data_IF_101660873584
#
_entry.id   IF_101660873584
#
_cell.length_a   1.000
_cell.length_b   1.000
_cell.length_c   1.000
_cell.angle_alpha   90.00
_cell.angle_beta   90.00
_cell.angle_gamma   90.00
#
_symmetry.space_group_name_H-M   'P 1'
#
loop_
_entity.id
_entity.type
_entity.pdbx_description
1 polymer ?
#
# COMPACT_ATOMS: atom_id res chain seq x y z
N UNK A 1 24.45 -62.39 22.58
CA UNK A 1 24.05 -61.23 21.45
C UNK A 1 23.03 -60.08 22.17
N UNK A 2 23.87 -59.05 22.39
CA UNK A 2 23.84 -57.90 22.92
C UNK A 2 23.59 -57.20 21.56
N UNK A 3 22.16 -56.24 21.98
CA UNK A 3 21.77 -55.81 20.76
C UNK A 3 22.29 -54.16 20.72
N UNK A 4 23.59 -53.80 20.49
CA UNK A 4 23.79 -52.22 20.21
C UNK A 4 23.04 -51.90 19.12
N UNK A 5 21.66 -50.57 19.69
CA UNK A 5 20.95 -50.36 18.95
C UNK A 5 21.31 -48.87 19.39
N UNK A 6 21.86 -47.99 18.31
CA UNK A 6 22.17 -46.92 17.54
C UNK A 6 21.31 -45.91 18.07
N UNK A 7 20.99 -44.70 18.93
CA UNK A 7 19.69 -43.52 18.78
C UNK A 7 19.41 -42.97 17.58
N UNK A 8 18.35 -43.47 16.92
CA UNK A 8 17.65 -42.55 16.31
C UNK A 8 17.50 -40.85 16.64
N UNK A 9 18.13 -40.21 15.62
CA UNK A 9 18.17 -38.94 15.29
C UNK A 9 16.89 -38.16 15.80
N UNK A 10 16.60 -37.14 16.89
CA UNK A 10 15.48 -36.39 17.23
C UNK A 10 15.32 -35.44 15.94
N UNK A 11 14.10 -36.07 15.06
CA UNK A 11 13.22 -35.16 14.64
C UNK A 11 13.17 -33.56 15.10
N UNK A 12 13.57 -32.41 14.98
CA UNK A 12 13.68 -31.34 15.35
C UNK A 12 12.33 -30.94 14.13
N UNK A 13 11.41 -30.00 14.78
CA UNK A 13 9.91 -29.72 13.99
C UNK A 13 10.74 -28.82 13.02
N UNK A 14 10.88 -28.61 12.12
CA UNK A 14 10.98 -27.07 11.50
C UNK A 14 9.83 -26.16 12.06
N UNK A 15 10.46 -25.13 12.39
CA UNK A 15 9.59 -24.07 12.60
C UNK A 15 8.79 -23.29 11.24
N UNK A 16 7.30 -23.27 11.24
CA UNK A 16 7.08 -22.45 10.43
C UNK A 16 6.88 -21.41 10.46
N UNK A 17 7.35 -20.01 9.01
CA UNK A 17 8.02 -19.00 9.10
C UNK A 17 6.22 -18.28 9.19
N UNK A 18 5.90 -18.16 10.79
CA UNK A 18 4.49 -17.36 10.65
C UNK A 18 4.48 -15.95 10.51
N UNK A 19 4.36 -15.32 9.26
CA UNK A 19 3.82 -13.76 9.28
C UNK A 19 3.65 -13.67 7.52
N UNK A 20 2.59 -14.16 7.28
CA UNK A 20 2.07 -13.52 5.90
C UNK A 20 0.87 -12.71 6.81
N UNK A 21 1.33 -11.44 6.85
CA UNK A 21 0.21 -10.60 6.91
C UNK A 21 -0.21 -10.23 5.64
N UNK A 22 -1.64 -10.87 5.72
CA UNK A 22 -2.34 -10.58 4.80
C UNK A 22 -2.57 -8.98 5.03
N UNK A 23 -2.68 -7.48 4.41
CA UNK A 23 -3.00 -6.78 4.78
C UNK A 23 -4.72 -7.06 4.86
N UNK A 24 -5.92 -6.82 6.22
CA UNK A 24 -7.34 -6.72 5.97
C UNK A 24 -7.62 -6.31 4.52
N UNK A 25 -8.87 -6.71 4.41
CA UNK A 25 -10.10 -5.88 3.36
C UNK A 25 -9.56 -4.26 3.31
N UNK A 26 -8.23 -3.44 2.85
CA UNK A 26 -8.17 -2.05 3.09
C UNK A 26 -9.63 -1.22 2.76
N UNK A 27 -9.78 -0.26 3.18
CA UNK A 27 -11.03 0.50 2.36
C UNK A 27 -10.62 1.26 1.26
N UNK A 28 -9.36 1.00 0.79
CA UNK A 28 -8.58 1.88 -0.78
C UNK A 28 -7.99 0.60 -1.15
N UNK A 29 -7.76 1.37 -2.04
CA UNK A 29 -6.48 0.50 -3.25
C UNK A 29 -4.98 1.08 -3.46
N UNK A 30 -3.98 -0.15 -3.27
CA UNK A 30 -2.86 1.08 -2.82
C UNK A 30 -2.23 0.52 -4.59
N UNK A 31 -1.17 1.25 -4.95
CA UNK A 31 -0.64 1.14 -6.44
C UNK A 31 -2.39 1.05 -7.58
N UNK A 32 -1.92 0.46 -8.44
CA UNK A 32 -3.12 -0.65 -8.80
C UNK A 32 -4.39 -0.97 -8.59
N UNK A 33 -4.29 -1.59 -7.31
CA UNK A 33 -5.33 -2.22 -6.89
C UNK A 33 -4.97 -3.52 -6.92
N UNK A 34 -4.12 -4.37 -7.59
CA UNK A 34 -4.08 -5.73 -7.77
C UNK A 34 -4.04 -6.56 -6.23
N UNK A 35 -3.35 -5.94 -5.41
CA UNK A 35 -4.24 -5.96 -3.82
C UNK A 35 -5.39 -5.67 -3.16
N UNK A 36 -6.65 -5.38 -3.56
CA UNK A 36 -7.19 -4.52 -3.22
C UNK A 36 -8.32 -5.78 -2.99
N UNK A 37 -8.59 -5.68 -2.17
CA UNK A 37 -9.96 -7.12 -1.49
C UNK A 37 -10.99 -6.27 -0.62
N UNK A 38 -11.15 -5.40 -0.65
CA UNK A 38 -12.80 -4.37 -0.23
C UNK A 38 -13.79 -4.87 -1.09
N UNK A 39 -14.51 -4.61 -0.81
CA UNK A 39 -16.30 -4.68 -1.16
C UNK A 39 -16.79 -4.12 -1.88
N UNK A 40 -16.64 -3.02 -2.46
CA UNK A 40 -17.12 -2.01 -3.40
C UNK A 40 -17.79 -3.42 -4.72
N UNK A 41 -18.71 -2.84 -5.16
CA UNK A 41 -19.75 -3.52 -6.02
C UNK A 41 -20.78 -2.73 -6.83
N UNK A 42 -19.94 -1.41 -7.21
CA UNK A 42 -20.89 -0.51 -8.03
C UNK A 42 -19.53 0.14 -9.06
N UNK A 43 -19.52 0.87 -9.70
CA UNK A 43 -18.75 1.56 -10.87
C UNK A 43 -18.52 2.82 -10.69
N UNK A 44 -17.14 3.58 -10.92
CA UNK A 44 -17.48 4.84 -11.15
C UNK A 44 -18.58 5.70 -11.86
N UNK A 45 -19.23 5.51 -12.31
CA UNK A 45 -20.35 5.75 -12.63
C UNK A 45 -22.06 5.26 -12.57
N UNK A 46 -21.63 4.64 -11.35
CA UNK A 46 -22.87 3.66 -10.83
C UNK A 46 -23.71 2.53 -11.08
N UNK A 47 -22.95 2.18 -11.94
CA UNK A 47 -23.62 0.90 -12.34
C UNK A 47 -23.23 -0.73 -11.52
N UNK A 48 -24.17 -1.13 -11.19
CA UNK A 48 -24.08 -2.42 -10.48
C UNK A 48 -23.01 -3.38 -11.15
N UNK A 49 -22.38 -4.09 -10.47
CA UNK A 49 -20.89 -5.43 -11.30
C UNK A 49 -21.69 -6.64 -11.39
N UNK A 50 -21.61 -7.19 -12.63
CA UNK A 50 -21.65 -8.45 -12.87
C UNK A 50 -20.70 -9.83 -11.70
N UNK A 51 -21.20 -10.44 -11.37
CA UNK A 51 -20.13 -11.60 -10.70
C UNK A 51 -19.33 -11.73 -11.47
N UNK A 52 -17.93 -12.19 -10.51
CA UNK A 52 -17.02 -12.97 -11.35
C UNK A 52 -17.23 -14.28 -12.35
N UNK A 53 -18.18 -14.93 -11.22
CA UNK A 53 -18.32 -16.10 -11.89
C UNK A 53 -19.65 -16.44 -12.70
N UNK A 54 -20.03 -15.37 -13.11
CA UNK A 54 -21.44 -14.94 -13.94
C UNK A 54 -20.86 -14.48 -15.47
N UNK A 55 -21.25 -15.37 -16.53
CA UNK A 55 -21.55 -15.22 -17.68
C UNK A 55 -22.21 -14.54 -18.37
N UNK A 56 -23.00 -13.47 -17.96
CA UNK A 56 -24.25 -12.83 -18.27
C UNK A 56 -24.46 -11.85 -17.37
N UNK A 57 -24.61 -10.64 -17.94
CA UNK A 57 -24.94 -9.98 -19.16
C UNK A 57 -22.87 -10.61 -20.10
N UNK A 58 -22.51 -9.97 -19.64
CA UNK A 58 -20.84 -10.14 -20.54
C UNK A 58 -19.92 -11.82 -20.16
N UNK A 59 -20.09 -12.56 -21.02
CA UNK A 59 -18.66 -13.47 -21.15
C UNK A 59 -17.56 -13.10 -20.84
N UNK A 60 -16.45 -13.89 -19.79
CA UNK A 60 -15.44 -13.00 -19.36
C UNK A 60 -14.66 -14.50 -19.51
N UNK A 61 -13.34 -13.95 -19.38
CA UNK A 61 -12.06 -14.85 -19.25
C UNK A 61 -11.65 -14.80 -17.90
N UNK A 62 -11.52 -13.50 -17.17
CA UNK A 62 -11.53 -13.26 -15.93
C UNK A 62 -12.51 -13.63 -15.02
N UNK A 63 -12.07 -14.98 -14.15
CA UNK A 63 -13.01 -15.87 -13.66
C UNK A 63 -12.64 -16.20 -12.14
N UNK A 64 -12.91 -16.44 -11.02
CA UNK A 64 -12.29 -17.23 -10.02
C UNK A 64 -11.54 -18.52 -9.80
N UNK A 65 -11.83 -19.51 -11.61
CA UNK A 65 -11.15 -20.44 -12.21
C UNK A 65 -10.12 -20.05 -12.65
N UNK A 66 -9.62 -19.69 -13.31
CA UNK A 66 -8.52 -19.13 -14.00
C UNK A 66 -7.22 -18.25 -13.70
N UNK A 67 -8.53 -17.29 -12.60
CA UNK A 67 -7.76 -16.04 -12.07
C UNK A 67 -7.78 -16.56 -10.69
N UNK A 68 -6.98 -17.40 -9.31
CA UNK A 68 -7.53 -17.97 -8.16
C UNK A 68 -6.88 -17.36 -7.48
N UNK A 69 -5.79 -16.69 -7.68
CA UNK A 69 -4.89 -15.62 -6.58
C UNK A 69 -5.64 -14.13 -6.50
N UNK A 70 -6.39 -13.77 -7.57
CA UNK A 70 -6.78 -12.71 -7.53
C UNK A 70 -8.11 -11.76 -6.65
N UNK A 71 -8.51 -12.80 -6.19
CA UNK A 71 -9.60 -12.83 -5.18
C UNK A 71 -10.82 -12.46 -5.41
N UNK A 72 -11.21 -13.15 -6.66
CA UNK A 72 -12.81 -12.40 -8.08
C UNK A 72 -13.80 -13.02 -7.38
N UNK A 73 -13.84 -12.43 -5.73
CA UNK A 73 -15.33 -13.10 -5.16
C UNK A 73 -16.04 -12.07 -4.78
N UNK A 74 -17.27 -12.17 -4.99
CA UNK A 74 -18.97 -11.78 -5.23
C UNK A 74 -18.75 -11.20 -7.00
N UNK A 75 -18.99 -10.07 -6.59
CA UNK A 75 -19.33 -8.70 -7.56
C UNK A 75 -18.14 -7.51 -7.57
N UNK A 76 -17.27 -7.83 -6.37
CA UNK A 76 -16.25 -6.58 -5.85
C UNK A 76 -15.38 -6.58 -6.89
N UNK A 77 -14.88 -5.27 -7.21
CA UNK A 77 -13.85 -4.85 -8.33
C UNK A 77 -12.83 -5.00 -7.85
N UNK A 78 -12.33 -5.52 -8.64
CA UNK A 78 -10.63 -6.20 -8.78
C UNK A 78 -9.96 -6.03 -9.78
N UNK A 79 -8.43 -5.82 -9.89
CA UNK A 79 -7.58 -5.71 -10.84
C UNK A 79 -6.86 -7.43 -11.19
N UNK A 80 -7.84 -8.21 -11.81
CA UNK A 80 -7.03 -9.65 -11.63
C UNK A 80 -5.96 -9.12 -12.97
N UNK A 81 -6.18 -8.54 -13.98
CA UNK A 81 -5.26 -8.36 -15.52
C UNK A 81 -4.22 -7.58 -15.35
N UNK A 82 -3.67 -6.51 -14.33
CA UNK A 82 -2.71 -5.62 -14.14
C UNK A 82 -3.32 -4.34 -15.36
N UNK A 83 -4.90 -4.05 -14.96
CA UNK A 83 -5.23 -2.46 -15.38
C UNK A 83 -4.76 -1.26 -14.34
N UNK A 84 -5.04 -0.39 -15.11
CA UNK A 84 -4.86 1.06 -13.87
C UNK A 84 -5.05 1.15 -12.37
N UNK A 85 -6.33 0.60 -12.45
CA UNK A 85 -7.23 0.54 -11.15
C UNK A 85 -8.18 -0.65 -11.08
N UNK A 86 -8.62 -1.02 -10.05
CA UNK A 86 -9.50 -1.82 -9.75
C UNK A 86 -10.67 -1.56 -10.34
N UNK A 87 -11.79 -2.41 -10.93
CA UNK A 87 -12.69 -2.35 -12.04
C UNK A 87 -13.54 -3.75 -11.94
N UNK A 88 -14.73 -3.85 -12.67
CA UNK A 88 -15.62 -4.81 -12.93
C UNK A 88 -16.73 -4.89 -13.92
N UNK A 89 -16.78 -6.02 -14.03
CA UNK A 89 -17.86 -6.10 -16.01
C UNK A 89 -18.99 -5.85 -14.89
N UNK A 90 -19.97 -4.95 -15.67
CA UNK A 90 -21.46 -4.35 -15.36
C UNK A 90 -22.24 -5.00 -15.60
N UNK A 91 -23.42 -4.77 -14.59
CA UNK A 91 -25.26 -5.50 -15.40
C UNK A 91 -25.38 -4.73 -16.33
N UNK A 92 -24.92 -3.99 -16.98
CA UNK A 92 -25.34 -3.31 -18.32
C UNK A 92 -25.03 -3.88 -19.41
N UNK A 93 -26.10 -3.92 -20.04
CA UNK A 93 -25.61 -4.80 -21.45
C UNK A 93 -24.88 -4.25 -22.32
N UNK A 94 -25.20 -2.38 -22.65
CA UNK A 94 -24.38 -1.82 -23.21
C UNK A 94 -23.11 -1.19 -22.54
N UNK A 95 -22.64 -1.41 -21.29
CA UNK A 95 -21.56 -1.29 -20.75
C UNK A 95 -20.80 -2.51 -20.73
N UNK A 96 -19.74 -3.04 -20.91
CA UNK A 96 -19.23 -4.35 -20.78
C UNK A 96 -18.31 -4.34 -19.56
N UNK A 97 -17.29 -3.56 -19.06
CA UNK A 97 -16.97 -3.14 -17.77
C UNK A 97 -16.81 -1.15 -17.53
N UNK A 98 -16.78 -1.67 -16.35
CA UNK A 98 -16.37 0.44 -15.53
C UNK A 98 -15.24 0.03 -14.56
N UNK A 99 -14.35 1.25 -14.24
CA UNK A 99 -13.64 1.20 -13.19
C UNK A 99 -14.29 1.36 -11.78
N UNK A 100 -13.97 1.44 -10.34
CA UNK A 100 -14.43 1.68 -9.81
C UNK A 100 -14.22 2.40 -8.89
N UNK A 101 -14.75 3.49 -8.82
CA UNK A 101 -14.56 4.69 -7.46
C UNK A 101 -13.75 4.10 -6.09
N UNK A 102 -12.45 3.36 -6.13
CA UNK A 102 -11.93 2.67 -4.75
C UNK A 102 -10.88 4.00 -4.41
N UNK A 103 -10.99 4.44 -3.21
CA UNK A 103 -10.01 5.54 -2.73
C UNK A 103 -8.49 5.12 -2.94
N UNK A 104 -7.59 5.74 -3.18
CA UNK A 104 -6.01 5.06 -3.24
C UNK A 104 -6.02 5.20 -1.54
N UNK A 105 -4.83 4.35 -0.91
CA UNK A 105 -4.56 4.12 0.02
C UNK A 105 -3.70 5.55 0.44
N UNK A 106 -3.96 6.65 1.25
CA UNK A 106 -2.74 7.42 2.17
C UNK A 106 -1.85 6.87 2.52
N UNK A 107 -1.12 7.07 1.90
CA UNK A 107 0.58 6.69 2.17
C UNK A 107 0.89 6.83 3.53
N UNK A 108 0.82 5.21 4.53
CA UNK A 108 0.95 5.42 5.74
C UNK A 108 2.71 4.70 6.04
N UNK A 109 2.64 5.47 7.05
CA UNK A 109 4.49 5.00 7.77
C UNK A 109 4.51 3.40 8.46
N UNK A 110 5.44 2.75 8.21
CA UNK A 110 5.92 1.65 8.92
C UNK A 110 7.02 1.51 9.47
N UNK A 111 6.85 1.13 10.58
CA UNK A 111 7.92 1.49 11.59
C UNK A 111 8.30 2.81 12.01
N UNK A 112 9.89 2.98 11.64
CA UNK A 112 10.04 4.76 11.96
C UNK A 112 9.65 5.44 10.70
N UNK A 113 9.39 4.68 9.74
CA UNK A 113 8.84 5.79 8.75
C UNK A 113 10.15 6.17 7.49
N UNK A 114 10.91 5.31 7.50
CA UNK A 114 11.98 5.09 6.56
C UNK A 114 11.86 4.69 5.41
N UNK A 115 11.04 3.79 5.13
CA UNK A 115 10.32 3.43 3.57
C UNK A 115 9.37 4.75 3.03
N UNK A 116 8.89 5.07 4.29
CA UNK A 116 7.50 6.44 4.07
C UNK A 116 7.94 6.99 2.32
N UNK A 117 7.08 7.10 1.72
CA UNK A 117 7.54 7.69 -0.15
C UNK A 117 5.78 8.11 -0.09
N UNK A 118 5.21 8.87 0.75
CA UNK A 118 4.06 9.70 0.54
C UNK A 118 4.58 10.84 0.03
N UNK A 119 3.68 11.64 0.16
CA UNK A 119 3.27 13.33 -0.33
C UNK A 119 3.03 14.26 0.48
N UNK A 120 2.76 13.65 2.25
CA UNK A 120 2.42 14.77 3.25
C UNK A 120 4.12 15.63 3.14
N UNK A 121 3.92 16.80 3.24
CA UNK A 121 4.41 18.05 3.02
C UNK A 121 4.01 19.10 4.16
N UNK A 122 3.45 19.06 5.22
CA UNK A 122 2.96 19.65 6.36
C UNK A 122 3.48 19.17 7.60
N UNK A 123 4.11 19.26 8.72
CA UNK A 123 4.07 19.31 9.88
C UNK A 123 3.08 19.10 10.82
N UNK A 124 3.24 18.11 11.88
CA UNK A 124 2.09 18.16 12.70
C UNK A 124 1.33 19.21 13.78
N UNK A 125 2.60 19.86 13.60
CA UNK A 125 2.36 21.42 14.06
C UNK A 125 1.45 22.64 12.41
N UNK A 126 1.35 21.82 11.67
CA UNK A 126 0.56 22.83 10.33
C UNK A 126 2.07 23.63 9.50
N UNK A 127 3.24 23.52 9.89
CA UNK A 127 4.00 24.27 9.48
C UNK A 127 4.26 23.54 8.11
N UNK A 128 4.58 24.34 7.04
CA UNK A 128 4.84 24.16 5.71
C UNK A 128 6.40 23.59 5.83
N UNK A 129 6.80 22.04 4.97
CA UNK A 129 8.00 21.79 4.85
C UNK A 129 8.83 22.61 4.00
N UNK A 130 10.41 22.53 4.30
CA UNK A 130 10.94 23.63 3.22
C UNK A 130 11.20 22.50 2.25
N UNK A 131 11.74 22.31 0.98
CA UNK A 131 12.68 21.82 -0.05
C UNK A 131 13.67 21.22 0.76
N UNK A 132 13.93 19.38 0.53
CA UNK A 132 15.00 19.00 1.02
C UNK A 132 16.69 19.56 -0.03
N UNK A 133 16.32 19.99 -1.28
CA UNK A 133 17.15 20.50 -2.28
C UNK A 133 16.95 21.89 -1.88
N UNK A 134 16.45 22.61 -0.91
CA UNK A 134 17.04 23.87 -0.83
C UNK A 134 17.80 23.81 0.96
N UNK A 135 18.37 25.34 1.07
CA UNK A 135 19.26 25.30 2.22
C UNK A 135 19.04 26.75 2.91
N UNK A 136 17.77 26.91 2.46
CA UNK A 136 17.14 28.01 3.00
C UNK A 136 15.82 27.78 3.54
N UNK A 137 14.71 28.44 4.65
CA UNK A 137 15.35 29.13 5.46
C UNK A 137 16.75 28.14 6.07
N UNK A 138 16.57 26.98 6.53
CA UNK A 138 17.44 26.18 7.16
C UNK A 138 18.73 25.69 6.08
N UNK A 139 20.04 25.26 6.55
CA UNK A 139 20.65 24.61 5.72
C UNK A 139 20.97 23.73 6.35
N UNK A 140 21.02 22.50 5.87
CA UNK A 140 21.00 20.94 5.93
C UNK A 140 21.62 19.90 5.18
N UNK A 141 22.73 19.38 5.85
CA UNK A 141 23.17 17.82 5.80
C UNK A 141 22.40 16.91 4.60
N UNK A 142 21.11 17.32 4.74
CA UNK A 142 20.34 15.72 4.81
C UNK A 142 19.46 16.13 3.22
N UNK A 143 20.24 16.42 2.05
CA UNK A 143 19.83 16.78 0.88
C UNK A 143 19.58 14.99 0.10
N UNK A 144 19.19 15.64 -1.45
CA UNK A 144 19.26 14.44 -2.21
C UNK A 144 20.44 13.76 -2.32
N UNK A 145 21.27 14.65 -2.77
CA UNK A 145 22.52 14.27 -3.30
C UNK A 145 23.61 13.65 -1.78
N UNK A 146 23.31 13.82 -0.70
CA UNK A 146 23.69 13.27 0.47
C UNK A 146 23.41 12.15 0.25
N UNK A 147 22.23 11.95 0.62
CA UNK A 147 21.15 10.50 0.37
C UNK A 147 20.37 10.07 -0.11
N UNK A 148 20.90 9.40 -1.34
CA UNK A 148 20.53 9.51 -2.55
C UNK A 148 19.07 8.28 -2.79
N UNK A 149 19.06 7.54 -1.27
CA UNK A 149 17.97 6.11 -1.91
C UNK A 149 16.91 6.84 -0.60
N UNK A 150 16.95 7.92 0.10
CA UNK A 150 16.01 8.26 1.60
C UNK A 150 15.10 8.88 0.47
N UNK A 151 14.75 8.85 -0.62
CA UNK A 151 13.86 9.36 -1.49
C UNK A 151 13.60 11.13 -1.30
N UNK A 152 14.05 11.80 -0.76
CA UNK A 152 14.39 13.13 -0.87
C UNK A 152 13.76 13.99 -1.79
N UNK A 153 12.50 14.18 -2.28
CA UNK A 153 11.86 14.61 -3.21
C UNK A 153 11.29 15.81 -2.34
N UNK A 154 11.34 17.07 -2.88
CA UNK A 154 10.24 18.15 -3.30
C UNK A 154 10.90 18.41 -1.59
N UNK A 155 9.64 18.71 -0.96
CA UNK A 155 9.40 19.33 0.59
C UNK A 155 8.34 17.73 1.46
N UNK A 156 8.32 16.34 0.95
CA UNK A 156 7.53 15.51 1.46
C UNK A 156 8.51 15.34 2.43
N UNK A 157 7.29 14.88 3.72
CA UNK A 157 7.77 14.21 4.69
C UNK A 157 9.11 13.06 4.86
N UNK A 158 10.13 13.14 5.51
CA UNK A 158 11.09 11.65 5.14
C UNK A 158 11.62 11.54 6.42
N UNK A 159 12.38 9.98 7.04
CA UNK A 159 13.36 9.58 7.68
C UNK A 159 14.53 9.62 6.98
N UNK A 160 15.63 10.42 6.60
CA UNK A 160 16.89 10.15 6.10
C UNK A 160 17.77 9.82 6.95
N UNK A 161 17.26 9.55 8.43
CA UNK A 161 18.99 9.90 9.20
C UNK A 161 18.25 8.44 10.77
N UNK A 162 17.25 8.08 10.59
CA UNK A 162 16.89 6.99 11.48
C UNK A 162 16.21 7.46 12.73
N UNK A 163 15.83 8.74 12.93
CA UNK A 163 14.88 9.43 13.36
C UNK A 163 13.76 8.97 13.92
N UNK A 164 12.64 8.53 15.13
CA UNK A 164 11.57 8.10 15.43
C UNK A 164 10.71 8.19 14.25
N UNK A 165 10.25 8.69 13.86
CA UNK A 165 9.21 9.20 12.90
C UNK A 165 9.53 9.97 11.21
N UNK A 166 9.05 10.22 10.77
CA UNK A 166 9.11 10.97 9.00
C UNK A 166 9.02 12.61 9.48
N UNK A 167 10.08 13.36 9.30
CA UNK A 167 9.89 14.76 9.74
C UNK A 167 9.85 15.56 8.23
N UNK A 168 10.27 16.72 8.65
CA UNK A 168 11.01 17.44 7.29
C UNK A 168 10.98 19.07 8.47
N UNK A 169 12.38 19.65 7.29
CA UNK A 169 12.50 21.00 8.17
C UNK A 169 11.41 21.98 7.38
N UNK A 170 11.54 22.79 8.14
CA UNK A 170 10.22 24.32 8.17
C UNK A 170 10.50 25.26 7.63
N UNK A 171 9.46 25.71 6.65
CA UNK A 171 10.06 27.18 6.40
C UNK A 171 9.41 27.86 6.89
N UNK A 172 9.55 28.19 8.38
CA UNK A 172 9.23 28.88 9.59
C UNK A 172 10.87 28.94 9.83
N UNK A 173 11.66 30.21 10.24
CA UNK A 173 12.69 30.23 10.05
C UNK A 173 13.12 30.19 11.87
N UNK A 174 12.19 30.24 12.70
CA UNK A 174 11.92 30.04 13.72
C UNK A 174 12.04 28.71 14.53
N UNK A 175 11.67 27.55 13.69
CA UNK A 175 11.42 26.38 13.86
C UNK A 175 12.05 25.27 12.60
N UNK A 176 13.20 25.07 13.23
CA UNK A 176 14.26 24.21 12.41
C UNK A 176 13.82 22.83 11.34
N UNK A 177 12.82 21.99 12.63
CA UNK A 177 12.35 20.78 11.83
C UNK A 177 11.16 20.42 13.03
N UNK A 178 10.41 19.83 12.65
CA UNK A 178 9.20 18.96 13.20
C UNK A 178 8.67 18.02 12.63
N UNK A 179 8.06 16.84 13.34
CA UNK A 179 7.95 15.83 12.98
C UNK A 179 6.07 16.18 12.05
N UNK A 180 6.23 14.59 11.45
CA UNK A 180 4.24 14.94 10.38
C UNK A 180 3.73 13.90 10.74
N UNK A 181 2.53 14.18 10.54
CA UNK A 181 1.63 13.36 10.93
C UNK A 181 1.19 12.87 9.77
N UNK A 182 1.77 11.26 9.87
CA UNK A 182 1.45 10.78 8.85
C UNK A 182 0.70 9.15 9.80
N UNK A 183 -0.15 8.69 9.44
CA UNK A 183 -0.90 7.65 9.60
C UNK A 183 0.36 5.85 9.91
N UNK A 184 0.24 5.66 10.62
CA UNK A 184 1.06 4.15 11.37
C UNK A 184 0.34 3.17 10.35
N UNK A 185 0.57 1.99 9.47
CA UNK A 185 -0.08 0.99 8.57
C UNK A 185 0.02 -0.02 9.72
N UNK A 186 -1.58 -0.61 9.97
CA UNK A 186 -1.21 -1.80 10.70
C UNK A 186 -1.70 -1.41 12.02
N UNK A 187 -2.15 -0.26 12.45
CA UNK A 187 -3.09 0.03 13.83
C UNK A 187 -4.35 0.19 12.95
N UNK A 188 -4.75 -0.56 14.70
CA UNK A 188 -6.26 -0.83 14.73
C UNK A 188 -6.89 0.52 14.35
#
# INVERSE_FOLDING_TARGET
>A
MADTGLPKPLVVPALLPTSSTTPAPGPCQVGDGASYRGTVSVTQTGKTCQRWDSQTPHWSYNTPENHPSSGLVENYCRNPDGDLRVWCYTTDPDERWDYCDVPVCKPCQVGDGASYRGTVAVTQTGKTCQRWDSQTPHWSYNTPENHPSSGLVENYCRNPDGDLRVWCYTTDPDERWDYCDVPVCGMP
#
